data_IF_808362125327
#
_entry.id   IF_808362125327
#
_cell.length_a   1.000
_cell.length_b   1.000
_cell.length_c   1.000
_cell.angle_alpha   90.00
_cell.angle_beta   90.00
_cell.angle_gamma   90.00
#
_symmetry.space_group_name_H-M   'P 1'
#
loop_
_entity.id
_entity.type
_entity.pdbx_description
1 polymer ?
#
# COMPACT_ATOMS: atom_id res chain seq x y z
N UNK A 1 17.97 -27.05 9.12
CA UNK A 1 16.43 -27.26 7.86
C UNK A 1 16.09 -25.90 7.69
N UNK A 2 15.82 -24.48 8.81
CA UNK A 2 15.87 -23.26 8.11
C UNK A 2 16.61 -22.48 7.14
N UNK A 3 18.05 -22.79 7.93
CA UNK A 3 19.00 -22.26 7.49
C UNK A 3 19.65 -22.80 5.49
N UNK A 4 18.99 -23.96 4.95
CA UNK A 4 19.37 -24.24 3.84
C UNK A 4 18.44 -23.47 2.76
N UNK A 5 16.97 -23.16 3.70
CA UNK A 5 16.22 -22.70 2.44
C UNK A 5 16.61 -21.25 2.37
N UNK A 6 16.80 -20.64 3.56
CA UNK A 6 17.51 -19.17 3.07
C UNK A 6 18.25 -18.76 2.00
N UNK A 7 19.33 -19.78 2.66
CA UNK A 7 20.73 -19.47 1.61
C UNK A 7 20.54 -20.28 0.20
N UNK A 8 19.00 -20.51 -0.68
CA UNK A 8 18.58 -20.86 -1.72
C UNK A 8 17.87 -19.72 -1.99
N UNK A 9 16.96 -18.67 -1.28
CA UNK A 9 16.74 -17.66 -1.38
C UNK A 9 17.15 -16.83 -3.07
N UNK A 10 16.72 -16.38 -4.03
CA UNK A 10 17.44 -15.65 -4.97
C UNK A 10 17.61 -14.16 -4.42
N UNK A 11 18.35 -12.98 -4.55
CA UNK A 11 17.92 -11.46 -4.52
C UNK A 11 17.92 -11.09 -3.03
N UNK A 12 16.62 -10.02 -3.03
CA UNK A 12 16.49 -9.56 -2.27
C UNK A 12 14.99 -10.28 -1.40
N UNK A 13 15.02 -11.58 -1.43
CA UNK A 13 13.93 -12.37 -0.97
C UNK A 13 14.74 -12.72 0.33
N UNK A 14 16.01 -12.57 0.83
CA UNK A 14 16.75 -13.29 1.43
C UNK A 14 16.88 -12.07 2.91
N UNK A 15 16.88 -10.68 2.30
CA UNK A 15 16.98 -9.72 3.36
C UNK A 15 15.39 -9.59 3.60
N UNK A 16 14.20 -9.99 3.09
CA UNK A 16 13.12 -9.82 3.55
C UNK A 16 13.01 -11.28 4.39
N UNK A 17 12.91 -12.22 4.45
CA UNK A 17 13.41 -13.74 5.11
C UNK A 17 13.69 -13.25 6.56
N UNK A 18 15.07 -12.42 6.51
CA UNK A 18 15.86 -11.72 7.73
C UNK A 18 14.48 -11.18 8.51
N UNK A 19 14.26 -10.28 8.17
CA UNK A 19 12.92 -9.57 8.47
C UNK A 19 11.88 -10.00 8.85
N UNK A 20 11.00 -10.54 8.35
CA UNK A 20 9.61 -11.07 8.47
C UNK A 20 9.56 -12.66 9.10
N UNK A 21 10.87 -13.38 8.79
CA UNK A 21 10.84 -15.01 9.28
C UNK A 21 10.86 -15.40 7.86
N UNK A 22 11.41 -16.46 7.68
CA UNK A 22 11.31 -17.92 6.69
C UNK A 22 10.38 -18.27 6.24
N UNK A 23 9.18 -18.37 7.52
CA UNK A 23 7.60 -19.38 7.18
C UNK A 23 6.89 -17.64 6.20
N UNK A 24 7.06 -17.19 6.66
CA UNK A 24 6.46 -15.35 5.58
C UNK A 24 7.11 -15.42 4.43
N UNK A 25 7.84 -15.21 4.23
CA UNK A 25 9.06 -15.40 3.06
C UNK A 25 8.40 -16.38 2.19
N UNK A 26 8.34 -17.54 2.83
CA UNK A 26 8.21 -18.68 1.84
C UNK A 26 6.32 -18.14 1.38
N UNK A 27 5.53 -18.01 2.33
CA UNK A 27 4.36 -17.12 1.76
C UNK A 27 4.33 -16.28 0.72
N UNK A 28 5.85 -15.70 1.05
CA UNK A 28 5.02 -14.46 -0.04
C UNK A 28 5.59 -15.22 -1.39
N UNK A 29 6.51 -15.94 -1.24
CA UNK A 29 6.92 -16.66 -2.61
C UNK A 29 5.93 -17.61 -3.39
N UNK A 30 4.98 -18.39 -2.40
CA UNK A 30 4.29 -18.88 -2.68
C UNK A 30 2.75 -18.16 -3.49
N UNK A 31 3.07 -16.77 -3.02
CA UNK A 31 1.49 -16.21 -2.75
C UNK A 31 1.75 -15.06 -4.83
N UNK A 32 3.35 -14.87 -4.61
CA UNK A 32 3.37 -13.87 -5.52
C UNK A 32 4.75 -14.22 -6.45
N UNK A 33 5.03 -15.27 -6.03
CA UNK A 33 6.28 -16.41 -7.06
C UNK A 33 6.05 -15.99 -8.08
N UNK A 34 7.11 -15.26 -9.33
CA UNK A 34 7.22 -15.19 -10.43
C UNK A 34 6.60 -13.46 -11.02
N UNK A 35 6.07 -13.12 -10.09
CA UNK A 35 5.72 -11.62 -10.55
C UNK A 35 6.44 -10.50 -9.37
N UNK A 36 6.52 -9.24 -10.03
CA UNK A 36 6.75 -8.62 -9.42
C UNK A 36 5.92 -7.16 -8.58
N UNK A 37 6.65 -7.58 -7.12
CA UNK A 37 5.92 -6.55 -6.46
C UNK A 37 6.78 -5.37 -5.86
N UNK A 38 5.73 -4.05 -6.19
CA UNK A 38 6.64 -3.06 -5.97
C UNK A 38 6.00 -2.21 -4.39
N UNK A 39 6.79 -2.36 -3.23
CA UNK A 39 7.27 -1.95 -2.43
C UNK A 39 6.86 -0.40 -2.17
N UNK A 40 5.89 -0.05 -1.70
CA UNK A 40 6.14 1.37 -1.78
C UNK A 40 6.44 2.29 -0.49
N UNK A 41 7.09 3.23 -0.82
CA UNK A 41 7.62 4.25 0.20
C UNK A 41 6.96 4.41 1.08
N UNK A 42 6.71 4.06 2.89
CA UNK A 42 6.20 4.36 4.15
C UNK A 42 5.70 5.90 3.98
N UNK A 43 6.22 6.52 3.58
CA UNK A 43 5.62 8.29 3.67
C UNK A 43 4.38 8.62 2.61
N UNK A 44 4.95 7.67 1.18
CA UNK A 44 3.83 7.80 0.22
C UNK A 44 2.22 7.35 0.29
N UNK A 45 2.50 6.17 1.18
CA UNK A 45 1.74 5.38 1.78
C UNK A 45 0.51 6.02 2.85
N UNK A 46 1.39 6.47 3.78
CA UNK A 46 0.54 6.96 5.11
C UNK A 46 0.12 8.31 4.63
N UNK A 47 0.73 9.43 3.39
CA UNK A 47 -0.14 10.59 2.95
C UNK A 47 -0.76 10.03 2.53
N UNK A 48 -1.21 8.71 1.30
CA UNK A 48 -2.56 8.41 0.35
C UNK A 48 -3.62 8.23 1.56
N UNK A 49 -3.12 7.26 2.80
CA UNK A 49 -4.01 7.29 3.78
C UNK A 49 -4.79 8.11 4.28
N UNK A 50 -3.81 9.37 4.93
CA UNK A 50 -4.08 10.70 5.02
C UNK A 50 -4.91 11.25 4.04
N UNK A 51 -4.68 12.00 3.05
CA UNK A 51 -5.17 12.33 2.14
C UNK A 51 -6.72 11.46 1.87
N UNK A 52 -7.06 9.78 1.77
CA UNK A 52 -8.19 9.27 1.50
C UNK A 52 -9.09 9.46 2.77
N UNK A 53 -8.51 10.00 3.91
CA UNK A 53 -9.45 10.38 5.58
C UNK A 53 -9.65 11.42 5.52
N UNK A 54 -9.30 12.38 4.92
CA UNK A 54 -9.59 13.44 4.73
C UNK A 54 -10.88 13.84 3.56
N UNK A 55 -10.66 13.38 2.31
CA UNK A 55 -11.62 13.00 1.20
C UNK A 55 -13.13 12.54 2.16
N UNK A 56 -12.56 11.22 2.90
CA UNK A 56 -14.02 10.55 3.17
C UNK A 56 -15.00 12.07 4.65
N UNK A 57 -13.80 12.74 5.03
CA UNK A 57 -14.61 13.09 6.02
C UNK A 57 -15.01 14.35 5.55
N UNK A 58 -14.88 15.03 4.35
CA UNK A 58 -15.15 15.95 3.90
C UNK A 58 -16.38 15.64 2.85
N UNK A 59 -16.51 14.55 2.31
CA UNK A 59 -17.63 13.71 1.40
C UNK A 59 -18.80 13.87 2.55
N UNK A 60 -18.41 13.36 3.76
CA UNK A 60 -19.66 13.17 4.91
C UNK A 60 -20.20 14.16 5.18
N UNK A 61 -20.15 15.40 4.51
CA UNK A 61 -20.96 16.66 4.85
C UNK A 61 -20.41 17.31 5.87
N UNK A 62 -20.09 17.14 6.95
CA UNK A 62 -19.34 17.01 8.47
C UNK A 62 -18.68 18.05 8.58
N UNK A 63 -17.99 18.46 7.87
CA UNK A 63 -16.65 18.84 8.19
C UNK A 63 -16.26 20.08 7.35
N UNK A 64 -15.92 20.95 7.74
CA UNK A 64 -15.39 22.33 6.19
C UNK A 64 -13.91 22.28 6.33
N UNK A 65 -13.56 22.86 5.63
CA UNK A 65 -11.81 23.00 5.02
C UNK A 65 -11.35 23.74 6.38
N UNK A 66 -11.58 24.62 6.89
CA UNK A 66 -10.42 25.03 7.88
C UNK A 66 -11.05 23.93 9.00
N UNK A 67 -11.67 23.24 9.55
CA UNK A 67 -12.33 22.17 10.14
C UNK A 67 -10.97 21.15 10.19
N UNK A 68 -11.14 20.33 8.75
CA UNK A 68 -10.12 19.73 8.39
C UNK A 68 -8.37 20.21 8.24
N UNK A 69 -8.52 21.40 8.17
CA UNK A 69 -6.80 21.67 8.35
C UNK A 69 -6.69 21.80 9.76
N UNK A 70 -7.50 22.14 10.92
CA UNK A 70 -6.96 22.12 12.02
C UNK A 70 -6.60 20.85 12.17
N UNK A 71 -7.85 20.23 12.48
CA UNK A 71 -7.58 18.80 12.72
C UNK A 71 -6.26 18.02 11.99
N UNK A 72 -5.85 18.07 10.81
CA UNK A 72 -4.92 17.09 10.70
C UNK A 72 -3.30 18.59 10.85
N UNK A 73 -3.57 19.61 11.24
CA UNK A 73 -2.44 20.72 11.03
C UNK A 73 -1.89 21.02 9.90
N UNK A 74 -2.90 21.04 8.53
CA UNK A 74 -2.89 21.14 7.58
C UNK A 74 -2.97 23.08 6.93
N UNK A 75 -2.53 23.35 5.94
CA UNK A 75 -3.16 24.51 5.42
C UNK A 75 -4.37 24.14 4.68
N UNK A 76 -5.50 25.13 4.44
CA UNK A 76 -6.39 25.14 3.82
C UNK A 76 -5.94 24.94 2.50
N UNK A 77 -4.63 25.68 2.28
CA UNK A 77 -4.33 25.10 0.32
C UNK A 77 -3.95 23.91 0.32
N UNK A 78 -3.85 23.20 1.34
CA UNK A 78 -3.17 22.01 1.21
C UNK A 78 -4.23 21.13 1.26
N UNK A 79 -5.62 21.45 2.01
CA UNK A 79 -6.66 20.61 2.05
C UNK A 79 -7.42 20.48 0.63
N UNK A 80 -7.59 22.13 0.10
CA UNK A 80 -7.96 22.65 -1.01
C UNK A 80 -7.21 21.56 -2.47
N UNK A 81 -6.11 21.52 -2.35
CA UNK A 81 -4.78 20.62 -3.39
C UNK A 81 -5.43 18.79 -3.23
N UNK A 82 -5.60 18.34 -1.78
CA UNK A 82 -6.39 17.48 -1.32
C UNK A 82 -7.15 16.94 -2.33
N UNK A 83 -8.55 17.72 -1.66
CA UNK A 83 -9.51 17.28 -2.14
C UNK A 83 -9.59 17.82 -4.24
N UNK A 84 -9.37 18.48 -4.70
CA UNK A 84 -9.02 18.60 -6.30
C UNK A 84 -8.11 17.18 -6.79
N UNK A 85 -7.14 16.60 -5.87
CA UNK A 85 -6.73 15.47 -6.76
C UNK A 85 -7.89 14.65 -6.65
N UNK A 86 -7.89 13.64 -7.81
CA UNK A 86 -8.61 12.52 -8.17
C UNK A 86 -7.91 11.85 -7.94
N UNK A 87 -8.07 11.38 -6.73
CA UNK A 87 -7.48 9.79 -6.41
C UNK A 87 -7.48 8.70 -7.47
N UNK A 88 -6.41 8.71 -7.98
CA UNK A 88 -6.78 7.04 -8.84
C UNK A 88 -6.87 5.76 -7.40
N UNK A 89 -7.75 5.56 -6.96
CA UNK A 89 -8.27 4.18 -6.28
C UNK A 89 -6.87 3.14 -6.58
N UNK A 90 -5.83 3.30 -5.69
CA UNK A 90 -4.95 2.10 -5.62
C UNK A 90 -5.38 1.41 -6.12
N UNK A 91 -5.07 0.99 -7.74
CA UNK A 91 -5.41 -0.19 -8.35
C UNK A 91 -5.03 -1.16 -7.55
N UNK A 92 -6.47 -2.38 -7.11
CA UNK A 92 -6.58 -3.29 -6.40
C UNK A 92 -5.35 -4.31 -7.62
N UNK A 93 -4.55 -5.57 -7.08
CA UNK A 93 -4.37 -5.90 -8.39
C UNK A 93 -4.98 -6.77 -9.19
N UNK A 94 -4.57 -6.11 -10.52
CA UNK A 94 -5.54 -6.72 -11.68
C UNK A 94 -5.20 -7.93 -11.93
N UNK A 95 -5.34 -8.99 -11.04
CA UNK A 95 -6.11 -10.65 -10.88
C UNK A 95 -7.86 -10.18 -10.80
N UNK A 96 -7.94 -10.12 -12.08
CA UNK A 96 -8.94 -11.61 -12.34
C UNK A 96 -9.48 -10.80 -14.01
N UNK A 97 -8.59 -10.89 -14.96
CA UNK A 97 -9.01 -11.15 -16.22
C UNK A 97 -8.34 -12.28 -16.82
N UNK A 98 -7.65 -13.11 -15.84
CA UNK A 98 -6.47 -14.56 -16.27
C UNK A 98 -6.59 -15.43 -15.95
N UNK A 99 -7.27 -15.24 -14.18
CA UNK A 99 -6.43 -16.19 -13.16
C UNK A 99 -7.74 -17.27 -13.09
N UNK A 100 -9.06 -17.23 -13.94
CA UNK A 100 -9.94 -17.99 -13.48
C UNK A 100 -9.69 -19.69 -14.31
N UNK A 101 -9.23 -19.42 -15.42
CA UNK A 101 -9.04 -20.68 -16.60
C UNK A 101 -7.34 -21.19 -16.41
N UNK A 102 -7.28 -21.41 -16.01
CA UNK A 102 -5.67 -22.86 -16.51
C UNK A 102 -6.06 -23.94 -15.59
N UNK A 103 -6.85 -24.83 -16.35
CA UNK A 103 -6.92 -26.52 -15.89
C UNK A 103 -5.63 -27.65 -15.68
#
# INVERSE_FOLDING_TARGET
>A
MNEDVINKLPGDLREVAEIVGVDNALALVERFGGTYIRVPKCEGLLRDIRDNSIRALYDSGKHDIRALALKYRLTDRTISEILKKTNVAVPQPLLDLFATHLK
#
